data_IF_404014866320
#
_entry.id   IF_404014866320
#
_cell.length_a   1.000
_cell.length_b   1.000
_cell.length_c   1.000
_cell.angle_alpha   90.00
_cell.angle_beta   90.00
_cell.angle_gamma   90.00
#
_symmetry.space_group_name_H-M   'P 1'
#
loop_
_entity.id
_entity.type
_entity.pdbx_description
1 polymer ?
#
# COMPACT_ATOMS: atom_id res chain seq x y z
N UNK A 1 -15.48 -3.40 -15.69
CA UNK A 1 -15.54 -3.33 -14.54
C UNK A 1 -14.87 -4.88 -14.67
N UNK A 2 -13.18 -5.25 -15.04
CA UNK A 2 -13.31 -6.61 -15.01
C UNK A 2 -13.84 -6.98 -13.30
N UNK A 3 -14.43 -8.19 -13.55
CA UNK A 3 -14.54 -8.62 -12.49
C UNK A 3 -13.58 -9.47 -11.47
N UNK A 4 -12.25 -8.61 -11.00
CA UNK A 4 -11.36 -9.06 -10.53
C UNK A 4 -11.12 -10.58 -9.41
N UNK A 5 -12.43 -10.86 -8.92
CA UNK A 5 -13.04 -11.85 -8.31
C UNK A 5 -12.58 -13.31 -8.53
N UNK A 6 -12.00 -13.29 -10.46
CA UNK A 6 -11.51 -14.60 -10.56
C UNK A 6 -10.10 -14.50 -10.26
N UNK A 7 -9.47 -13.55 -9.67
CA UNK A 7 -7.97 -13.97 -9.51
C UNK A 7 -8.15 -14.79 -8.01
N UNK A 8 -9.02 -14.60 -7.09
CA UNK A 8 -8.83 -14.74 -6.03
C UNK A 8 -9.61 -16.44 -6.36
N UNK A 9 -10.44 -17.12 -7.12
CA UNK A 9 -10.65 -18.49 -7.34
C UNK A 9 -9.65 -19.44 -7.57
N UNK A 10 -9.71 -20.36 -7.42
CA UNK A 10 -8.91 -21.96 -7.63
C UNK A 10 -8.53 -21.90 -8.81
N UNK A 11 -9.77 -21.61 -10.18
CA UNK A 11 -9.60 -22.19 -11.51
C UNK A 11 -8.73 -20.54 -11.93
N UNK A 12 -8.99 -19.36 -11.28
CA UNK A 12 -7.98 -18.22 -12.17
C UNK A 12 -6.45 -18.38 -11.23
N UNK A 13 -6.25 -18.71 -10.04
CA UNK A 13 -4.81 -19.02 -9.55
C UNK A 13 -4.62 -20.42 -10.38
N UNK A 14 -5.13 -21.69 -10.59
CA UNK A 14 -4.03 -22.45 -12.08
C UNK A 14 -3.98 -22.03 -13.14
N UNK A 15 -5.03 -21.07 -13.50
CA UNK A 15 -4.92 -20.46 -15.32
C UNK A 15 -3.64 -19.30 -15.03
N UNK A 16 -3.46 -19.01 -13.86
CA UNK A 16 -2.23 -17.82 -13.56
C UNK A 16 -0.85 -19.14 -13.92
N UNK A 17 -0.84 -19.93 -12.64
CA UNK A 17 0.17 -20.85 -12.66
C UNK A 17 0.50 -21.70 -14.00
N UNK A 18 -0.45 -21.87 -14.48
CA UNK A 18 -0.64 -22.61 -16.06
C UNK A 18 -0.13 -21.43 -17.03
N UNK A 19 -0.46 -20.53 -17.13
CA UNK A 19 0.56 -19.29 -17.81
C UNK A 19 1.66 -19.11 -17.80
N UNK A 20 1.85 -18.97 -15.98
CA UNK A 20 3.24 -18.98 -16.42
C UNK A 20 4.63 -19.94 -16.35
N UNK A 21 3.75 -21.30 -16.06
CA UNK A 21 4.52 -22.32 -16.31
C UNK A 21 4.74 -22.62 -17.78
N UNK A 22 4.26 -21.83 -18.61
CA UNK A 22 4.51 -21.58 -20.27
C UNK A 22 5.73 -21.00 -20.59
N UNK A 23 6.61 -20.84 -19.70
CA UNK A 23 8.11 -20.24 -20.21
C UNK A 23 8.70 -19.20 -18.72
N UNK A 24 7.76 -18.56 -18.23
CA UNK A 24 8.31 -17.44 -17.05
C UNK A 24 8.70 -17.97 -15.85
N UNK A 25 8.32 -19.32 -15.93
CA UNK A 25 8.74 -20.38 -14.13
C UNK A 25 10.24 -20.88 -14.34
N UNK A 26 10.59 -21.24 -16.00
CA UNK A 26 11.91 -21.88 -16.53
C UNK A 26 12.44 -20.47 -15.76
N UNK A 27 12.60 -19.65 -16.49
CA UNK A 27 13.56 -18.68 -16.70
C UNK A 27 13.87 -18.08 -14.60
N UNK A 28 12.55 -17.66 -14.18
CA UNK A 28 12.31 -17.65 -13.08
C UNK A 28 13.10 -18.29 -11.85
N UNK A 29 13.12 -19.41 -12.18
CA UNK A 29 13.76 -20.95 -11.77
C UNK A 29 15.13 -20.92 -11.64
N UNK A 30 15.49 -21.14 -12.91
CA UNK A 30 17.12 -20.89 -13.32
C UNK A 30 17.74 -20.03 -13.08
N UNK A 31 16.93 -18.38 -13.05
CA UNK A 31 17.61 -17.23 -12.47
C UNK A 31 17.83 -17.47 -10.78
N UNK A 32 16.88 -17.84 -10.44
CA UNK A 32 16.95 -18.28 -9.01
C UNK A 32 18.02 -19.51 -8.53
N UNK A 33 18.17 -20.23 -9.62
CA UNK A 33 18.96 -21.29 -9.03
C UNK A 33 20.58 -21.01 -9.25
N UNK A 34 20.95 -20.05 -10.28
CA UNK A 34 22.23 -19.43 -10.56
C UNK A 34 22.59 -18.51 -9.49
N UNK A 35 21.40 -17.89 -8.33
CA UNK A 35 21.66 -16.76 -7.42
C UNK A 35 21.71 -17.96 -6.76
N UNK A 36 21.53 -19.30 -6.24
CA UNK A 36 21.95 -20.43 -5.12
C UNK A 36 21.77 -19.25 -3.61
N UNK A 37 20.25 -18.59 -3.19
CA UNK A 37 20.72 -18.24 -2.13
C UNK A 37 19.96 -19.06 -1.00
N UNK A 38 20.30 -18.66 0.21
CA UNK A 38 20.50 -19.30 1.27
C UNK A 38 18.29 -19.10 1.93
N UNK A 39 18.08 -17.73 1.41
CA UNK A 39 16.88 -17.63 2.08
C UNK A 39 16.25 -16.85 0.73
N UNK A 40 14.74 -16.78 0.70
CA UNK A 40 14.30 -15.98 -0.42
C UNK A 40 13.00 -15.22 0.88
N UNK A 41 12.84 -13.83 0.85
CA UNK A 41 12.07 -13.33 0.75
C UNK A 41 11.26 -12.63 0.09
N UNK A 42 9.91 -12.87 0.38
CA UNK A 42 9.15 -12.72 -1.45
C UNK A 42 8.25 -11.71 -0.83
N UNK A 43 7.53 -10.84 -1.28
CA UNK A 43 6.35 -9.81 -1.29
C UNK A 43 5.77 -10.24 -2.65
N UNK A 44 5.82 -11.40 -3.21
CA UNK A 44 5.05 -11.68 -4.02
C UNK A 44 4.86 -13.03 -4.66
N UNK A 45 3.96 -13.58 -4.58
CA UNK A 45 3.63 -15.02 -4.55
C UNK A 45 4.65 -15.90 -5.64
N UNK A 46 4.43 -15.20 -6.75
CA UNK A 46 5.70 -16.15 -8.16
C UNK A 46 7.02 -16.27 -7.57
N UNK A 47 7.70 -15.15 -6.78
CA UNK A 47 9.24 -15.44 -6.28
C UNK A 47 9.03 -16.22 -5.26
N UNK A 48 8.35 -16.84 -4.28
CA UNK A 48 8.07 -18.03 -3.49
C UNK A 48 7.49 -19.22 -4.34
N UNK A 49 6.59 -19.28 -4.82
CA UNK A 49 6.79 -20.25 -6.20
C UNK A 49 8.10 -20.69 -6.46
N UNK A 50 8.93 -20.02 -7.44
CA UNK A 50 9.90 -20.20 -8.33
C UNK A 50 11.00 -20.51 -6.97
N UNK A 51 11.28 -20.34 -5.67
CA UNK A 51 11.97 -20.64 -4.73
C UNK A 51 11.63 -22.07 -4.31
N UNK A 52 10.30 -22.82 -4.68
CA UNK A 52 9.95 -23.59 -3.95
C UNK A 52 10.05 -24.61 -4.71
N UNK A 53 9.89 -24.28 -6.16
CA UNK A 53 10.23 -25.35 -7.54
C UNK A 53 12.00 -25.82 -7.81
N UNK A 54 12.95 -25.34 -6.86
CA UNK A 54 14.28 -25.34 -7.43
C UNK A 54 14.67 -26.95 -7.02
N UNK A 55 15.50 -27.48 -7.67
CA UNK A 55 15.95 -28.86 -7.24
C UNK A 55 16.06 -28.70 -5.54
N UNK A 56 17.09 -27.56 -5.23
CA UNK A 56 17.44 -27.45 -3.83
C UNK A 56 16.63 -26.76 -3.31
N UNK A 57 16.14 -26.19 -2.87
CA UNK A 57 14.93 -25.29 -2.39
C UNK A 57 15.32 -24.64 -1.17
N UNK A 58 15.28 -23.29 -1.47
CA UNK A 58 16.23 -21.97 -0.36
C UNK A 58 15.01 -22.21 0.94
N UNK A 59 15.58 -21.59 1.92
CA UNK A 59 14.57 -21.21 3.03
C UNK A 59 13.29 -20.34 2.11
N UNK A 60 12.25 -20.47 2.66
CA UNK A 60 11.16 -19.48 1.93
C UNK A 60 10.65 -18.12 3.11
N UNK A 61 10.07 -17.05 3.47
CA UNK A 61 9.41 -16.43 3.93
C UNK A 61 8.65 -15.41 3.10
N UNK A 62 7.59 -15.29 3.08
CA UNK A 62 6.49 -14.68 2.58
C UNK A 62 5.83 -13.59 3.32
N UNK A 63 6.01 -12.45 2.94
CA UNK A 63 4.80 -11.26 3.28
C UNK A 63 3.91 -11.04 2.55
N UNK A 64 3.06 -11.06 2.89
CA UNK A 64 1.39 -10.12 2.54
C UNK A 64 0.64 -9.14 2.96
N UNK A 65 0.79 -8.09 2.63
CA UNK A 65 0.70 -7.00 2.99
C UNK A 65 -1.62 -6.69 3.35
N UNK A 66 -2.04 -7.61 2.45
CA UNK A 66 -3.32 -7.76 1.73
C UNK A 66 -4.49 -8.20 3.51
N UNK A 67 -5.14 -7.57 3.37
CA UNK A 67 -6.47 -7.73 4.16
C UNK A 67 -7.17 -9.51 4.06
N UNK A 68 -6.79 -9.84 3.11
CA UNK A 68 -7.43 -11.28 2.54
C UNK A 68 -5.99 -11.74 1.74
N UNK A 69 -5.86 -12.89 2.25
CA UNK A 69 -4.61 -14.10 1.78
C UNK A 69 -5.37 -14.29 0.73
N UNK A 70 -5.00 -14.22 -0.88
CA UNK A 70 -5.58 -15.01 -2.14
C UNK A 70 -4.84 -16.18 -2.37
N UNK A 71 -5.35 -17.08 -3.36
CA UNK A 71 -5.03 -18.50 -3.51
C UNK A 71 -3.33 -18.29 -3.79
N UNK A 72 -3.21 -17.34 -4.30
CA UNK A 72 -1.67 -17.48 -4.72
C UNK A 72 -0.56 -17.00 -3.72
N UNK A 73 -0.93 -16.46 -3.00
CA UNK A 73 -0.16 -16.73 -1.33
C UNK A 73 -0.48 -17.68 -0.88
N UNK A 74 -1.01 -18.88 -1.07
CA UNK A 74 -1.20 -20.07 -0.25
C UNK A 74 -0.29 -21.25 -0.46
N UNK A 75 1.08 -20.70 -1.74
CA UNK A 75 2.02 -21.44 -1.96
C UNK A 75 2.91 -22.00 -0.44
N UNK A 76 3.27 -23.49 -0.03
CA UNK A 76 4.14 -23.58 0.87
C UNK A 76 5.25 -22.56 1.06
N UNK A 77 5.26 -22.11 2.11
CA UNK A 77 6.88 -21.50 2.67
C UNK A 77 7.23 -21.89 3.84
N UNK A 78 8.26 -21.73 4.49
CA UNK A 78 8.70 -21.67 5.74
C UNK A 78 7.92 -20.83 7.17
N UNK A 79 7.99 -19.70 6.07
CA UNK A 79 7.81 -18.58 7.21
C UNK A 79 6.87 -17.71 6.02
N UNK A 80 5.17 -17.85 6.81
CA UNK A 80 4.72 -16.58 6.47
C UNK A 80 3.89 -15.61 7.18
N UNK A 81 4.11 -14.41 6.64
CA UNK A 81 3.90 -13.02 7.58
C UNK A 81 2.26 -12.02 6.65
N UNK A 82 1.61 -11.86 7.61
CA UNK A 82 0.62 -11.09 7.54
C UNK A 82 0.65 -9.59 8.18
N UNK A 83 0.39 -8.53 7.75
CA UNK A 83 0.72 -7.07 8.02
C UNK A 83 -1.15 -7.12 8.73
N UNK A 84 -2.12 -7.39 8.35
CA UNK A 84 -3.13 -7.19 8.72
C UNK A 84 -4.29 -8.40 9.66
N UNK A 85 -4.44 -7.54 10.57
CA UNK A 85 -5.35 -8.88 11.70
C UNK A 85 -6.11 -9.75 10.96
N UNK A 86 -7.39 -9.06 10.14
CA UNK A 86 -8.39 -10.20 9.44
C UNK A 86 -7.70 -10.63 8.55
N UNK A 87 -6.63 -10.84 8.05
CA UNK A 87 -5.81 -11.34 6.99
C UNK A 87 -5.51 -12.56 7.52
N UNK A 88 -4.48 -12.38 9.01
CA UNK A 88 -4.41 -13.31 10.06
C UNK A 88 -4.81 -14.29 10.10
N UNK A 89 -6.19 -14.00 10.50
CA UNK A 89 -7.31 -14.70 11.32
C UNK A 89 -8.18 -15.67 10.57
N UNK A 90 -8.20 -15.04 9.44
CA UNK A 90 -8.85 -15.58 8.34
C UNK A 90 -7.97 -16.64 7.53
N UNK A 91 -6.75 -16.40 7.61
CA UNK A 91 -5.61 -17.76 7.38
C UNK A 91 -5.58 -18.86 7.97
N UNK A 92 -5.65 -18.69 9.17
CA UNK A 92 -5.49 -19.59 10.51
C UNK A 92 -7.05 -20.53 10.17
N UNK A 93 -8.18 -19.87 10.41
CA UNK A 93 -9.14 -20.55 10.17
C UNK A 93 -9.57 -21.48 9.00
N UNK A 94 -9.03 -21.01 7.95
CA UNK A 94 -9.32 -21.42 6.39
C UNK A 94 -8.60 -21.88 6.07
N UNK A 95 -7.13 -21.54 6.09
CA UNK A 95 -6.27 -22.32 5.71
C UNK A 95 -5.04 -23.52 6.41
N UNK A 96 -5.84 -23.94 7.76
CA UNK A 96 -5.26 -24.62 8.56
C UNK A 96 -4.55 -25.96 8.26
N UNK A 97 -4.30 -26.41 7.05
CA UNK A 97 -3.85 -27.30 6.34
C UNK A 97 -2.43 -26.79 6.15
N UNK A 98 -2.26 -25.13 5.99
CA UNK A 98 -1.05 -24.93 5.35
C UNK A 98 -0.30 -24.13 6.58
N UNK A 99 -1.20 -23.15 7.23
CA UNK A 99 -0.88 -22.12 8.31
C UNK A 99 -1.37 -22.17 9.92
N UNK A 100 -0.20 -22.89 10.44
CA UNK A 100 -0.24 -22.16 11.94
C UNK A 100 0.15 -21.37 12.88
N UNK A 101 0.15 -21.34 14.07
CA UNK A 101 0.82 -20.39 14.51
C UNK A 101 2.34 -20.21 14.78
N UNK A 102 3.16 -21.69 14.14
CA UNK A 102 4.21 -21.56 14.09
C UNK A 102 4.69 -20.85 12.87
N UNK A 103 4.39 -21.03 11.79
CA UNK A 103 4.92 -20.59 10.34
C UNK A 103 3.97 -19.80 9.73
N UNK A 104 3.03 -19.27 10.66
CA UNK A 104 2.30 -18.07 10.29
C UNK A 104 2.51 -16.73 11.59
N UNK A 105 2.80 -15.70 11.22
CA UNK A 105 3.01 -14.38 11.99
C UNK A 105 2.16 -13.31 11.74
N UNK A 106 1.54 -12.77 12.46
CA UNK A 106 1.33 -11.39 12.59
C UNK A 106 2.39 -10.27 12.41
N UNK A 107 2.62 -9.29 11.68
CA UNK A 107 3.65 -8.77 11.72
C UNK A 107 3.34 -7.15 11.45
N UNK A 108 3.80 -6.01 11.92
CA UNK A 108 3.86 -4.55 11.29
C UNK A 108 3.50 -4.41 9.74
N UNK A 109 3.16 -3.12 9.24
CA UNK A 109 2.51 -3.30 8.16
C UNK A 109 4.31 -2.78 7.26
N UNK A 110 4.80 -3.40 6.53
CA UNK A 110 5.89 -2.62 5.96
C UNK A 110 5.83 -1.18 5.10
N UNK A 111 6.90 -0.78 5.76
CA UNK A 111 6.35 0.95 5.27
C UNK A 111 8.31 1.16 5.11
N UNK A 112 8.02 2.31 3.96
CA UNK A 112 9.67 2.56 3.26
C UNK A 112 10.71 2.92 5.00
N UNK A 113 11.44 2.71 4.73
CA UNK A 113 12.48 3.40 6.02
C UNK A 113 12.68 5.04 5.94
N UNK A 114 12.32 5.50 4.66
CA UNK A 114 12.59 7.05 4.52
C UNK A 114 11.11 7.41 4.78
N UNK A 115 10.17 6.82 4.89
CA UNK A 115 9.01 7.42 5.90
C UNK A 115 9.06 7.95 7.33
N UNK A 116 10.53 7.23 8.09
CA UNK A 116 10.54 7.27 9.46
C UNK A 116 11.18 8.95 9.56
N UNK A 117 12.14 9.38 8.68
CA UNK A 117 13.05 10.41 8.34
C UNK A 117 11.95 11.32 7.77
N UNK A 118 10.37 11.62 7.29
CA UNK A 118 10.11 12.95 6.67
C UNK A 118 9.70 13.47 7.99
N UNK A 119 9.95 14.71 7.70
CA UNK A 119 9.49 15.94 8.51
C UNK A 119 8.17 15.99 8.64
N UNK A 120 7.25 15.83 9.32
CA UNK A 120 5.68 15.75 9.75
C UNK A 120 5.16 17.12 10.15
N UNK A 121 6.12 18.57 10.36
CA UNK A 121 6.19 19.79 10.14
C UNK A 121 5.11 20.11 8.40
N UNK A 122 4.21 20.38 8.77
CA UNK A 122 2.98 20.36 7.45
C UNK A 122 3.46 21.93 6.79
N UNK A 123 3.82 23.01 7.93
CA UNK A 123 3.64 24.56 6.35
C UNK A 123 5.08 24.00 6.66
N UNK A 124 5.85 23.71 7.30
CA UNK A 124 7.70 23.61 6.16
C UNK A 124 7.61 22.93 5.06
N UNK A 125 7.02 21.36 5.30
CA UNK A 125 6.65 20.62 4.06
C UNK A 125 6.18 21.46 3.13
N UNK A 126 4.61 22.08 3.73
CA UNK A 126 4.24 22.79 1.96
C UNK A 126 5.53 23.68 1.54
N UNK A 127 6.22 25.03 2.30
CA UNK A 127 6.74 25.67 1.57
C UNK A 127 8.24 25.57 1.08
N UNK A 128 8.37 23.86 1.69
CA UNK A 128 9.42 23.18 0.94
C UNK A 128 8.77 22.92 -0.54
N UNK A 129 7.92 22.33 -0.58
CA UNK A 129 6.94 21.82 -1.69
C UNK A 129 6.57 23.13 -3.02
N UNK A 130 7.05 24.59 -2.32
CA UNK A 130 6.28 25.44 -3.18
C UNK A 130 4.46 25.82 -3.23
N UNK A 131 4.00 25.26 -2.26
CA UNK A 131 2.51 25.34 -1.62
C UNK A 131 2.67 26.68 -0.78
N UNK A 132 1.15 27.00 -0.43
CA UNK A 132 0.15 27.89 0.45
C UNK A 132 0.73 26.97 1.51
N UNK A 133 1.36 27.59 2.69
CA UNK A 133 1.06 27.06 4.23
C UNK A 133 -0.07 26.76 4.93
N UNK A 134 -0.72 27.65 4.63
CA UNK A 134 -1.90 27.94 5.89
C UNK A 134 -2.93 27.19 5.21
N UNK A 135 -2.76 26.87 3.40
CA UNK A 135 -4.06 26.13 2.88
C UNK A 135 -4.15 25.13 3.00
N UNK A 136 -5.58 24.45 3.03
CA UNK A 136 -5.90 22.94 3.23
C UNK A 136 -5.50 22.28 1.74
N UNK A 137 -4.41 21.08 2.39
CA UNK A 137 -3.83 20.16 1.23
C UNK A 137 -4.50 18.99 0.98
N UNK A 138 -4.99 18.51 -0.25
CA UNK A 138 -5.60 17.41 -0.93
C UNK A 138 -4.25 16.88 -1.80
N UNK A 139 -4.25 15.73 -1.43
CA UNK A 139 -3.43 14.40 -2.26
C UNK A 139 -4.48 13.81 -3.09
N UNK A 140 -4.04 13.55 -4.23
CA UNK A 140 -4.82 12.70 -5.03
C UNK A 140 -4.09 11.92 -5.84
N UNK A 141 -4.55 11.12 -5.55
CA UNK A 141 -3.33 9.63 -6.48
C UNK A 141 -3.75 8.31 -6.75
N UNK A 142 -4.02 7.65 -7.38
CA UNK A 142 -4.30 6.31 -8.10
C UNK A 142 -3.37 4.80 -8.05
N UNK A 143 -2.12 5.35 -7.30
CA UNK A 143 -1.36 4.77 -7.33
C UNK A 143 -0.31 4.22 -8.53
N UNK A 144 0.92 3.84 -9.05
CA UNK A 144 2.07 3.76 -9.60
C UNK A 144 1.51 3.83 -11.07
N UNK A 145 0.43 3.21 -11.24
CA UNK A 145 -0.34 3.39 -12.72
C UNK A 145 -0.75 4.95 -13.07
N UNK A 146 -1.52 5.31 -11.98
CA UNK A 146 -2.38 6.61 -12.15
C UNK A 146 -3.45 6.21 -12.83
N UNK A 147 -4.13 5.10 -12.73
CA UNK A 147 -5.34 4.67 -12.98
C UNK A 147 -6.53 4.23 -12.22
N UNK A 148 -7.32 5.43 -12.28
CA UNK A 148 -8.47 5.44 -11.65
C UNK A 148 -9.58 6.61 -11.74
N UNK A 149 -9.94 7.47 -10.84
CA UNK A 149 -10.69 8.60 -10.62
C UNK A 149 -10.05 9.74 -10.64
N UNK A 150 -8.55 9.67 -10.04
CA UNK A 150 -7.81 10.85 -9.67
C UNK A 150 -8.19 11.59 -10.80
N UNK A 151 -8.11 11.47 -12.10
CA UNK A 151 -7.88 13.06 -12.73
C UNK A 151 -9.40 13.39 -12.92
N UNK A 152 -10.80 12.98 -12.72
CA UNK A 152 -12.08 13.09 -13.05
C UNK A 152 -12.00 13.79 -11.18
N UNK A 153 -11.36 13.44 -10.48
CA UNK A 153 -11.53 14.17 -9.16
C UNK A 153 -10.67 15.55 -9.28
N UNK A 154 -9.36 15.57 -9.42
CA UNK A 154 -8.53 17.17 -9.52
C UNK A 154 -9.43 17.67 -10.73
N UNK A 155 -10.25 17.46 -11.70
CA UNK A 155 -10.99 18.70 -12.45
C UNK A 155 -12.39 18.84 -12.18
N UNK A 156 -12.67 17.87 -11.00
CA UNK A 156 -14.06 18.51 -10.43
C UNK A 156 -13.23 19.59 -9.14
N UNK A 157 -12.54 19.27 -8.28
CA UNK A 157 -11.82 20.16 -7.57
C UNK A 157 -11.44 21.69 -8.16
N UNK A 158 -10.49 21.50 -9.59
CA UNK A 158 -10.25 22.87 -9.90
C UNK A 158 -11.33 23.78 -10.48
N UNK A 159 -12.35 23.13 -11.03
CA UNK A 159 -13.83 23.36 -11.39
C UNK A 159 -13.93 24.40 -9.92
N UNK A 160 -13.91 23.70 -8.67
CA UNK A 160 -14.66 24.90 -7.92
C UNK A 160 -13.92 25.81 -7.14
N UNK A 161 -12.78 25.77 -7.38
CA UNK A 161 -11.82 26.96 -7.50
C UNK A 161 -12.12 26.96 -5.63
N UNK A 162 -11.58 26.10 -5.09
CA UNK A 162 -11.62 26.34 -3.51
C UNK A 162 -9.91 26.52 -2.58
N UNK A 163 -10.18 27.13 -1.59
CA UNK A 163 -8.85 27.97 -1.33
C UNK A 163 -8.19 26.67 -0.84
N UNK A 164 -7.68 25.83 -1.79
CA UNK A 164 -6.63 24.64 -1.15
C UNK A 164 -5.83 24.91 -1.66
N UNK A 165 -4.46 23.78 -1.39
CA UNK A 165 -3.63 22.84 -2.00
C UNK A 165 -4.09 21.78 -2.97
N UNK A 166 -4.10 21.81 -3.99
CA UNK A 166 -4.04 20.29 -4.70
C UNK A 166 -3.07 20.01 -5.05
N UNK A 167 -2.76 18.83 -4.66
CA UNK A 167 -1.82 17.90 -5.29
C UNK A 167 -2.02 16.60 -5.97
N UNK A 168 -1.66 16.00 -7.32
CA UNK A 168 -1.88 15.61 -8.07
C UNK A 168 -0.74 14.56 -8.28
N UNK A 169 -0.53 12.99 -8.10
CA UNK A 169 -0.06 12.24 -8.52
C UNK A 169 -0.02 11.56 -9.88
N UNK A 170 0.28 11.24 -11.04
CA UNK A 170 -0.23 10.84 -12.02
C UNK A 170 0.48 9.17 -12.12
N UNK A 171 1.42 9.62 -11.41
CA UNK A 171 2.35 8.27 -11.57
C UNK A 171 2.80 8.08 -13.01
N UNK A 172 2.82 6.78 -13.44
CA UNK A 172 3.17 6.05 -15.18
C UNK A 172 1.99 6.72 -15.89
N UNK A 173 0.99 7.32 -15.60
CA UNK A 173 -0.23 7.88 -16.36
C UNK A 173 0.57 8.86 -17.46
N UNK A 174 1.35 8.87 -18.28
CA UNK A 174 1.47 10.25 -18.90
C UNK A 174 0.17 10.86 -19.85
N UNK A 175 -0.62 10.34 -19.91
CA UNK A 175 -1.98 11.01 -20.51
C UNK A 175 -2.52 11.75 -19.88
N UNK A 176 -2.94 11.07 -18.49
CA UNK A 176 -3.27 12.20 -17.02
C UNK A 176 -2.09 13.37 -16.70
N UNK A 177 -1.32 12.70 -16.69
CA UNK A 177 -0.10 14.30 -16.11
C UNK A 177 -0.10 15.08 -17.38
N UNK A 178 -0.27 14.77 -18.72
CA UNK A 178 -0.47 16.19 -19.49
C UNK A 178 -1.63 16.86 -19.42
N UNK A 179 -2.80 15.66 -19.45
CA UNK A 179 -4.04 16.81 -19.39
C UNK A 179 -4.53 17.61 -17.96
N UNK A 180 -3.70 17.09 -17.11
CA UNK A 180 -3.61 18.02 -15.71
C UNK A 180 -2.91 19.16 -15.71
N UNK A 181 -1.79 18.43 -16.54
CA UNK A 181 -0.06 20.02 -16.04
C UNK A 181 -0.80 21.07 -16.97
N UNK A 182 -1.84 20.81 -18.26
CA UNK A 182 -2.14 22.22 -18.74
C UNK A 182 -3.60 22.73 -18.48
N UNK A 183 -4.16 22.25 -17.16
CA UNK A 183 -5.54 22.68 -17.11
C UNK A 183 -4.96 24.03 -16.43
N UNK A 184 -6.24 25.27 -16.58
CA UNK A 184 -6.32 26.55 -16.07
C UNK A 184 -6.71 26.19 -14.81
N UNK A 185 -6.55 26.95 -13.50
CA UNK A 185 -6.81 26.75 -12.44
C UNK A 185 -7.53 28.56 -12.20
N UNK A 186 -8.23 28.63 -11.20
CA UNK A 186 -8.98 29.62 -10.51
C UNK A 186 -7.57 30.18 -9.71
N UNK A 187 -8.04 31.28 -9.13
CA UNK A 187 -7.19 32.51 -8.10
C UNK A 187 -6.88 31.60 -6.90
N UNK A 188 -7.72 30.70 -6.50
CA UNK A 188 -8.05 30.11 -4.66
C UNK A 188 -6.85 29.01 -5.11
N UNK A 189 -7.16 28.11 -5.84
CA UNK A 189 -6.65 26.60 -5.70
C UNK A 189 -5.36 27.34 -6.29
N UNK A 190 -3.66 26.46 -5.64
CA UNK A 190 -2.76 26.06 -5.52
C UNK A 190 -2.81 24.82 -6.56
N UNK A 191 -2.83 24.34 -7.33
CA UNK A 191 -2.48 23.17 -7.65
C UNK A 191 -1.09 22.98 -8.69
N UNK A 192 -0.72 21.81 -8.04
CA UNK A 192 1.09 20.90 -7.98
C UNK A 192 0.68 19.70 -9.17
N UNK A 193 0.81 18.90 -10.16
CA UNK A 193 1.21 18.09 -10.81
C UNK A 193 2.28 17.33 -10.73
N UNK A 194 2.57 15.68 -10.30
CA UNK A 194 3.60 15.00 -10.70
C UNK A 194 3.02 13.89 -11.54
N UNK A 195 4.59 13.35 -12.06
CA UNK A 195 4.42 12.36 -12.55
C UNK A 195 4.77 11.18 -11.34
N UNK A 196 5.74 10.19 -11.89
CA UNK A 196 6.38 9.54 -11.17
C UNK A 196 7.13 10.13 -10.22
N UNK A 197 7.55 10.28 -8.91
CA UNK A 197 8.13 10.96 -8.01
C UNK A 197 8.71 10.11 -7.11
N UNK A 198 10.35 10.71 -6.52
CA UNK A 198 10.53 10.61 -5.15
C UNK A 198 10.16 10.98 -4.13
N UNK A 199 9.93 12.15 -4.23
CA UNK A 199 9.47 12.43 -3.01
C UNK A 199 7.87 12.13 -2.37
N UNK A 200 7.61 11.34 -2.91
CA UNK A 200 6.09 10.58 -2.23
C UNK A 200 5.40 10.88 -0.96
N UNK A 201 6.55 10.21 -0.02
CA UNK A 201 6.59 10.50 1.07
C UNK A 201 5.96 12.00 2.13
N UNK A 202 6.76 12.72 1.70
CA UNK A 202 6.21 14.18 1.93
C UNK A 202 5.97 14.67 1.10
N UNK A 203 5.10 14.59 -0.17
CA UNK A 203 3.67 15.18 -0.39
C UNK A 203 2.70 14.30 0.95
N UNK A 204 2.56 13.27 0.66
CA UNK A 204 1.96 12.75 1.63
C UNK A 204 1.51 13.39 2.40
N UNK A 205 2.59 13.67 3.11
CA UNK A 205 2.99 14.54 4.68
C UNK A 205 2.26 15.68 5.09
N UNK A 206 2.35 16.49 3.60
CA UNK A 206 2.33 17.47 3.73
C UNK A 206 0.71 18.21 3.53
N UNK A 207 -0.25 16.74 3.55
CA UNK A 207 -1.32 16.82 3.18
C UNK A 207 -2.36 17.14 4.56
N UNK A 208 -3.54 17.16 4.15
CA UNK A 208 -4.76 17.31 5.10
C UNK A 208 -5.59 15.94 5.26
N UNK A 209 -6.23 16.01 3.99
CA UNK A 209 -6.24 14.10 3.18
C UNK A 209 -5.86 13.64 2.02
N UNK A 210 -5.58 12.69 1.80
CA UNK A 210 -6.00 11.78 0.89
C UNK A 210 -7.00 11.40 0.25
N UNK A 211 -6.76 11.26 -1.32
CA UNK A 211 -7.75 10.85 -2.01
C UNK A 211 -7.60 9.97 -3.24
N UNK A 212 -7.77 8.90 -3.17
CA UNK A 212 -7.67 7.79 -4.57
C UNK A 212 -8.19 6.69 -4.09
N UNK A 213 -7.61 5.76 -5.06
CA UNK A 213 -8.26 4.17 -4.28
C UNK A 213 -7.27 3.46 -3.89
N UNK A 214 -8.02 2.45 -2.86
CA UNK A 214 -7.47 1.50 -1.40
C UNK A 214 -6.49 0.71 -1.76
N UNK A 215 -5.35 1.09 -2.61
CA UNK A 215 -4.19 -0.01 -2.87
C UNK A 215 -3.12 0.11 -1.17
N UNK A 216 -2.78 -1.00 -1.21
CA UNK A 216 -1.96 -1.41 0.49
C UNK A 216 -1.26 0.02 0.76
N UNK A 217 -0.19 0.51 -0.12
CA UNK A 217 0.91 1.26 0.39
C UNK A 217 -0.22 2.82 -0.01
N UNK A 218 -1.18 3.17 -1.04
CA UNK A 218 -1.32 4.52 -0.67
C UNK A 218 -2.48 4.68 0.73
N UNK A 219 -3.23 3.28 1.28
CA UNK A 219 -3.56 3.86 2.40
C UNK A 219 -2.77 3.61 4.06
N UNK A 220 -1.63 2.72 3.91
CA UNK A 220 -0.55 2.69 4.67
C UNK A 220 0.39 4.24 5.08
N UNK A 221 0.77 4.34 4.26
CA UNK A 221 1.66 5.52 4.09
C UNK A 221 1.03 6.61 4.45
N UNK A 222 -0.29 7.05 4.01
CA UNK A 222 -1.14 8.32 4.55
C UNK A 222 -1.58 7.98 5.73
N UNK A 223 -1.83 7.06 6.04
CA UNK A 223 -2.10 6.30 7.88
C UNK A 223 -0.96 6.56 8.52
N UNK A 224 0.33 6.08 8.11
CA UNK A 224 1.36 6.19 8.92
C UNK A 224 1.29 7.94 9.73
N UNK A 225 1.46 8.75 8.35
CA UNK A 225 1.60 10.27 9.18
C UNK A 225 0.35 10.89 9.46
N UNK A 226 -0.76 9.85 10.01
CA UNK A 226 -1.93 10.68 10.26
C UNK A 226 -3.00 11.41 9.36
N UNK A 227 -3.03 11.01 8.26
CA UNK A 227 -3.36 11.78 7.37
C UNK A 227 -4.44 10.54 7.07
N UNK A 228 -5.92 11.45 6.94
CA UNK A 228 -7.00 10.43 6.43
C UNK A 228 -7.48 10.36 5.40
N UNK A 229 -8.21 9.31 4.81
CA UNK A 229 -8.14 8.81 3.29
C UNK A 229 -9.57 9.04 3.51
N UNK A 230 -9.87 9.15 2.11
CA UNK A 230 -11.36 9.57 0.99
C UNK A 230 -11.15 8.36 -0.32
N UNK A 231 -11.63 7.48 -0.17
CA UNK A 231 -11.72 6.41 -0.94
C UNK A 231 -12.70 6.37 -1.79
N UNK A 232 -11.91 6.67 -2.93
CA UNK A 232 -13.33 6.81 -4.40
C UNK A 232 -13.45 5.83 -5.22
N UNK A 233 -12.83 4.44 -4.84
CA UNK A 233 -13.14 3.06 -5.72
C UNK A 233 -11.85 2.17 -5.11
N UNK A 234 -12.54 1.00 -5.41
CA UNK A 234 -11.88 -0.18 -5.69
C UNK A 234 -11.56 -0.47 -7.20
N UNK A 235 -10.25 -1.11 -7.55
CA UNK A 235 -9.75 -1.28 -8.54
C UNK A 235 -9.70 -3.36 -8.62
N UNK A 236 -9.91 -3.61 -7.53
CA UNK A 236 -9.45 -4.94 -7.16
C UNK A 236 -10.78 -5.47 -5.72
N UNK A 237 -10.75 -6.79 -5.90
CA UNK A 237 -11.32 -7.20 -4.53
C UNK A 237 -10.81 -6.84 -3.39
N UNK A 238 -9.51 -7.13 -3.52
CA UNK A 238 -8.27 -7.11 -2.81
C UNK A 238 -8.48 -5.68 -1.99
N UNK A 239 -8.16 -4.60 -3.17
CA UNK A 239 -8.53 -3.52 -2.29
C UNK A 239 -10.13 -3.00 -1.33
N UNK A 240 -10.82 -4.03 -2.39
CA UNK A 240 -12.30 -3.87 -1.20
C UNK A 240 -11.90 -4.14 0.43
N UNK A 241 -11.09 -5.10 0.49
CA UNK A 241 -10.74 -5.77 1.72
C UNK A 241 -9.89 -4.67 2.73
N UNK A 242 -9.03 -4.00 1.89
CA UNK A 242 -8.02 -3.40 2.81
C UNK A 242 -9.10 -1.97 2.81
N UNK A 243 -9.47 -1.23 1.97
CA UNK A 243 -10.58 0.05 1.73
C UNK A 243 -11.45 -0.34 3.20
N UNK A 244 -12.02 -1.90 3.81
CA UNK A 244 -12.92 -1.85 4.51
C UNK A 244 -11.85 -2.14 5.89
N UNK A 245 -10.69 -2.51 5.82
CA UNK A 245 -10.16 -2.45 7.14
C UNK A 245 -9.97 -1.41 7.62
N UNK A 246 -9.50 -0.03 6.45
CA UNK A 246 -9.10 1.44 6.96
C UNK A 246 -10.35 2.05 7.66
N UNK A 247 -11.65 1.54 6.54
CA UNK A 247 -12.77 2.29 7.36
C UNK A 247 -13.61 1.53 8.55
N UNK A 248 -13.44 0.41 8.57
CA UNK A 248 -14.14 -0.49 9.89
C UNK A 248 -13.12 -0.71 10.92
N UNK A 249 -12.23 -1.16 11.10
CA UNK A 249 -11.35 -1.39 11.76
C UNK A 249 -10.47 -0.45 12.27
N UNK A 250 -9.86 0.20 11.85
CA UNK A 250 -8.50 1.18 11.80
C UNK A 250 -9.82 2.75 11.90
N UNK A 251 -10.59 3.29 11.82
CA UNK A 251 -11.70 4.32 11.51
C UNK A 251 -10.85 5.51 10.92
N UNK A 252 -9.68 5.15 10.81
CA UNK A 252 -8.74 6.44 9.64
C UNK A 252 -9.19 6.74 8.21
N UNK A 253 -10.40 5.85 7.40
CA UNK A 253 -10.63 6.24 6.24
C UNK A 253 -12.10 6.91 5.52
N UNK A 254 -12.54 7.10 4.77
CA UNK A 254 -14.27 7.67 4.65
C UNK A 254 -14.35 6.95 3.17
N UNK A 255 -15.34 6.32 2.58
CA UNK A 255 -15.36 5.67 1.36
C UNK A 255 -16.71 6.66 1.10
N UNK A 256 -16.60 7.36 -0.38
CA UNK A 256 -17.18 8.13 -1.11
C UNK A 256 -17.27 7.54 -3.10
N UNK A 257 -17.91 7.10 -3.54
CA UNK A 257 -17.88 6.82 -4.90
C UNK A 257 -17.97 7.54 -6.26
N UNK A 258 -18.94 8.56 -5.34
CA UNK A 258 -19.58 9.44 -6.56
C UNK A 258 -18.36 10.23 -6.43
N UNK A 259 -17.54 10.82 -7.41
CA UNK A 259 -16.95 11.93 -7.15
C UNK A 259 -16.96 13.47 -7.08
N UNK A 260 -18.45 13.94 -7.55
CA UNK A 260 -18.83 15.02 -7.20
C UNK A 260 -18.89 15.01 -5.60
N UNK A 261 -19.80 14.12 -4.97
CA UNK A 261 -19.69 13.68 -4.04
C UNK A 261 -18.46 13.56 -2.79
N UNK A 262 -17.68 13.17 -2.91
CA UNK A 262 -17.10 13.20 -2.92
C UNK A 262 -15.91 14.70 -2.28
N UNK A 263 -15.80 15.40 -3.52
CA UNK A 263 -15.60 17.00 -3.69
C UNK A 263 -16.44 17.37 -3.20
N UNK A 264 -17.83 17.23 -2.57
CA UNK A 264 -18.99 18.03 -1.51
C UNK A 264 -17.85 17.53 -0.22
N UNK A 265 -17.62 16.08 -0.01
CA UNK A 265 -16.98 15.79 1.48
C UNK A 265 -15.79 16.42 1.89
N UNK A 266 -14.71 16.97 0.33
CA UNK A 266 -13.57 17.54 0.37
C UNK A 266 -14.06 19.40 0.76
N UNK A 267 -14.78 19.79 0.06
CA UNK A 267 -15.60 21.46 0.35
C UNK A 267 -15.70 21.82 1.73
N UNK A 268 -16.51 20.43 2.41
CA UNK A 268 -17.29 20.93 3.96
C UNK A 268 -15.98 20.42 4.60
N UNK A 269 -14.61 19.43 4.68
CA UNK A 269 -13.68 19.53 5.30
C UNK A 269 -12.51 21.26 5.41
N UNK A 270 -12.28 21.61 3.99
CA UNK A 270 -11.82 22.80 3.78
C UNK A 270 -13.01 23.91 4.72
N UNK A 271 -14.20 24.08 4.54
CA UNK A 271 -14.77 24.96 5.35
C UNK A 271 -14.87 24.95 6.84
N UNK A 272 -14.93 22.94 7.43
CA UNK A 272 -14.61 22.76 8.48
C UNK A 272 -13.54 21.43 9.42
N UNK A 273 -12.30 22.25 8.77
CA UNK A 273 -10.88 21.14 9.35
C UNK A 273 -11.28 20.01 10.55
N UNK A 274 -11.59 20.64 11.53
CA UNK A 274 -11.73 19.97 12.77
C UNK A 274 -12.40 18.62 12.53
N UNK A 275 -13.62 18.94 11.53
CA UNK A 275 -14.02 17.36 11.14
C UNK A 275 -13.52 16.12 10.66
N UNK A 276 -12.11 16.66 10.32
CA UNK A 276 -11.28 15.41 10.04
C UNK A 276 -10.83 14.49 11.54
N UNK A 277 -10.59 15.03 12.57
CA UNK A 277 -9.86 15.17 13.90
C UNK A 277 -9.96 13.58 13.85
N UNK A 278 -11.42 12.92 14.52
CA UNK A 278 -11.30 11.61 14.93
C UNK A 278 -10.51 10.35 13.50
N UNK A 279 -10.23 11.19 12.65
CA UNK A 279 -9.79 10.42 11.57
C UNK A 279 -8.56 10.07 11.57
N UNK A 280 -7.91 11.28 11.47
CA UNK A 280 -6.66 11.55 11.97
C UNK A 280 -5.76 11.27 13.55
N UNK A 281 -7.10 11.06 14.53
CA UNK A 281 -6.32 10.37 15.63
C UNK A 281 -6.27 8.76 15.57
N UNK A 282 -7.79 8.41 15.15
CA UNK A 282 -7.53 6.74 14.39
C UNK A 282 -6.22 6.40 13.76
N UNK A 283 -6.05 7.37 12.67
CA UNK A 283 -4.43 7.07 12.03
C UNK A 283 -3.93 6.89 13.10
N UNK A 284 -3.44 7.92 13.66
CA UNK A 284 -2.06 7.95 14.59
C UNK A 284 -2.08 7.09 15.65
N UNK A 285 -3.19 6.47 16.24
CA UNK A 285 -3.31 5.49 17.13
C UNK A 285 -2.67 3.75 16.75
N UNK A 286 -2.17 3.73 14.97
CA UNK A 286 -2.14 2.83 14.50
C UNK A 286 -0.62 2.60 14.26
N UNK A 287 0.10 4.39 14.69
CA UNK A 287 1.94 4.44 14.14
C UNK A 287 2.52 3.19 14.44
N UNK A 288 2.53 3.08 15.16
CA UNK A 288 2.97 1.69 16.01
C UNK A 288 2.99 0.60 15.32
N UNK A 289 2.06 0.33 14.62
CA UNK A 289 2.12 -1.09 13.98
C UNK A 289 2.92 -0.88 12.61
N UNK A 290 3.68 0.04 12.18
CA UNK A 290 4.66 0.09 11.07
C UNK A 290 6.02 -0.20 11.21
N UNK A 291 6.25 -0.66 10.25
CA UNK A 291 7.83 -0.58 10.41
C UNK A 291 8.33 -2.35 10.19
N UNK A 292 9.70 -2.65 9.44
CA UNK A 292 10.53 -4.04 9.22
C UNK A 292 10.85 -4.79 10.57
N UNK A 293 11.57 -4.19 11.94
CA UNK A 293 11.71 -4.61 12.86
C UNK A 293 11.72 -6.24 13.02
N UNK A 294 10.24 -6.14 13.02
CA UNK A 294 9.50 -7.69 13.85
C UNK A 294 9.37 -8.12 12.42
N UNK A 295 9.74 -8.51 11.30
CA UNK A 295 9.46 -8.73 10.46
C UNK A 295 11.08 -9.30 10.26
N UNK A 296 12.13 -8.50 10.34
CA UNK A 296 13.41 -9.12 9.90
C UNK A 296 13.89 -9.73 11.48
N UNK A 297 13.52 -9.77 13.04
CA UNK A 297 13.44 -10.76 13.72
C UNK A 297 12.84 -11.89 12.89
N UNK A 298 12.15 -12.26 13.16
CA UNK A 298 11.46 -13.62 11.75
C UNK A 298 12.21 -14.34 11.34
N UNK A 299 12.78 -13.59 10.41
CA UNK A 299 13.76 -14.21 9.16
C UNK A 299 14.72 -14.24 9.91
N UNK A 300 15.38 -13.61 10.44
CA UNK A 300 16.59 -13.84 11.42
C UNK A 300 16.58 -14.92 11.93
N UNK A 301 15.25 -15.65 13.18
CA UNK A 301 15.39 -16.26 13.50
C UNK A 301 14.83 -17.95 12.42
N UNK A 302 14.60 -17.57 11.99
CA UNK A 302 14.39 -18.65 10.61
C UNK A 302 15.78 -19.15 9.65
N UNK A 303 16.40 -17.90 9.71
CA UNK A 303 17.90 -18.12 9.33
C UNK A 303 18.80 -18.98 10.32
N UNK A 304 18.56 -18.68 11.32
CA UNK A 304 19.44 -19.02 13.17
C UNK A 304 18.61 -21.00 13.21
N UNK A 305 17.94 -21.27 12.34
CA UNK A 305 17.50 -22.61 12.63
C UNK A 305 18.34 -23.43 11.43
N UNK A 306 18.57 -23.14 9.95
CA UNK A 306 19.66 -23.43 9.30
C UNK A 306 20.76 -23.49 9.87
N UNK A 307 21.40 -22.18 10.05
CA UNK A 307 23.06 -21.64 10.46
C UNK A 307 23.10 -21.28 11.66
N UNK A 308 22.90 -22.28 12.90
CA UNK A 308 22.95 -22.36 14.48
C UNK A 308 23.97 -21.01 14.72
N UNK A 309 25.44 -20.93 13.69
CA UNK A 309 26.22 -20.23 14.39
C UNK A 309 25.94 -18.50 13.82
N UNK A 310 24.93 -18.27 13.54
CA UNK A 310 24.42 -17.33 13.67
C UNK A 310 24.00 -16.28 14.40
N UNK A 311 23.51 -17.64 15.31
CA UNK A 311 23.29 -17.07 16.89
C UNK A 311 24.16 -16.09 17.74
N UNK A 312 25.69 -16.74 17.53
CA UNK A 312 27.02 -16.48 18.13
C UNK A 312 27.61 -14.80 18.36
N UNK A 313 27.12 -14.21 16.89
CA UNK A 313 27.35 -13.13 16.52
C UNK A 313 26.86 -11.50 16.17
N UNK A 314 25.52 -11.90 16.79
CA UNK A 314 24.63 -10.64 16.37
C UNK A 314 23.57 -10.39 17.67
N UNK A 315 23.80 -9.25 18.88
CA UNK A 315 22.88 -8.28 18.99
C UNK A 315 22.14 -7.54 18.25
N UNK A 316 21.16 -8.61 18.11
CA UNK A 316 19.97 -7.39 17.44
C UNK A 316 19.57 -6.49 18.35
N UNK A 317 19.35 -5.55 17.63
CA UNK A 317 18.86 -3.89 18.36
C UNK A 317 17.48 -4.15 18.34
#
# INVERSE_FOLDING_TARGET
TCNMDFWGTKLSSWGAIVYIGKGADKRGIEHMTKLNPDLVFSTHWATNYYAMKMQNPPLTAMYCPDAKINTLFRYPCDLAMISMPTGYERALKRHKRRYNKDNLKQVPFLIRKEAFSVNTDKRELRRKLGLDEDKFTVFVADGGYGVGKMQKTCEELIKRDLPINLIAVCGKNKKAYESLKNKKVGNNTVFSVYALTDNILELIAAADISCGKSGASLMAEPCFFGVPQLITHYATDIERWIGRYYVNTVGSAIKQFNVKKACDLIENFVAYPALLQPYRQAALAVHDNYGATVCARYIFGLLCKKFPELKDGTELY
#
